data_IF_339487543643
#
_entry.id   IF_339487543643
#
_cell.length_a   1.000
_cell.length_b   1.000
_cell.length_c   1.000
_cell.angle_alpha   90.00
_cell.angle_beta   90.00
_cell.angle_gamma   90.00
#
_symmetry.space_group_name_H-M   'P 1'
#
loop_
_entity.id
_entity.type
_entity.pdbx_description
1 polymer ?
#
# COMPACT_ATOMS: atom_id res chain seq x y z
N UNK A 1 14.99 -11.74 7.82
CA UNK A 1 14.03 -11.36 7.54
C UNK A 1 14.03 -12.18 5.86
N UNK A 2 12.30 -13.10 5.98
CA UNK A 2 12.18 -13.37 4.40
C UNK A 2 11.41 -12.37 3.75
N UNK A 3 11.94 -12.15 2.21
CA UNK A 3 11.55 -11.14 1.71
C UNK A 3 10.41 -11.71 0.98
N UNK A 4 9.18 -11.50 0.64
CA UNK A 4 8.22 -11.68 -0.60
C UNK A 4 7.98 -10.93 -2.27
N UNK A 5 7.72 -11.49 -3.18
CA UNK A 5 8.40 -10.25 -3.99
C UNK A 5 6.41 -10.81 -4.59
N UNK A 6 6.46 -10.04 -5.81
CA UNK A 6 5.42 -10.31 -6.77
C UNK A 6 5.06 -11.67 -7.63
N UNK A 7 6.18 -12.23 -7.77
CA UNK A 7 6.29 -13.48 -8.32
C UNK A 7 5.54 -14.84 -6.79
N UNK A 8 6.12 -13.97 -6.01
CA UNK A 8 5.76 -15.19 -4.68
C UNK A 8 4.30 -14.85 -4.65
N UNK A 9 3.57 -14.09 -5.02
CA UNK A 9 2.06 -13.97 -4.81
C UNK A 9 1.34 -14.46 -5.85
N UNK A 10 1.56 -14.44 -7.46
CA UNK A 10 1.15 -14.73 -8.34
C UNK A 10 1.39 -16.35 -8.28
N UNK A 11 2.36 -17.25 -7.18
CA UNK A 11 2.16 -18.29 -7.64
C UNK A 11 1.15 -18.88 -6.58
N UNK A 12 1.22 -18.31 -5.11
CA UNK A 12 -0.08 -18.51 -4.35
C UNK A 12 -1.17 -18.04 -5.16
N UNK A 13 -1.61 -17.51 -6.51
CA UNK A 13 -3.02 -16.86 -6.89
C UNK A 13 -3.17 -18.58 -7.74
N UNK A 14 -1.89 -18.68 -8.59
CA UNK A 14 -2.07 -20.18 -9.40
C UNK A 14 -2.35 -21.36 -9.07
N UNK A 15 -1.74 -21.09 -7.53
CA UNK A 15 -2.17 -22.46 -7.02
C UNK A 15 -3.34 -22.79 -6.04
N UNK A 16 -3.69 -21.59 -5.49
CA UNK A 16 -5.24 -21.00 -5.25
C UNK A 16 -6.35 -21.19 -6.24
N UNK A 17 -6.33 -21.26 -7.51
CA UNK A 17 -7.51 -20.65 -8.49
C UNK A 17 -6.88 -22.36 -9.57
N UNK A 18 -5.86 -22.89 -9.08
CA UNK A 18 -5.44 -23.95 -9.61
C UNK A 18 -5.37 -23.52 -11.55
N UNK A 19 -4.64 -22.67 -11.85
CA UNK A 19 -4.46 -21.89 -13.07
C UNK A 19 -3.24 -21.53 -13.31
N UNK A 20 -2.56 -22.09 -14.44
CA UNK A 20 -1.16 -21.83 -14.87
C UNK A 20 -0.49 -20.32 -14.29
N UNK A 21 0.42 -20.56 -14.18
CA UNK A 21 1.35 -19.26 -13.80
C UNK A 21 0.91 -17.48 -14.54
N UNK A 22 1.44 -18.51 -16.09
CA UNK A 22 1.39 -17.16 -16.83
C UNK A 22 -0.26 -17.11 -17.21
N UNK A 23 -1.49 -17.50 -16.60
CA UNK A 23 -2.48 -16.88 -16.76
C UNK A 23 -2.71 -16.56 -15.56
N UNK A 24 -2.20 -16.59 -13.99
CA UNK A 24 -2.31 -15.79 -13.07
C UNK A 24 -1.39 -14.23 -12.83
N UNK A 25 -0.15 -14.86 -13.45
CA UNK A 25 0.39 -13.11 -13.59
C UNK A 25 -0.12 -12.16 -14.17
N UNK A 26 -1.10 -12.09 -15.40
CA UNK A 26 -1.63 -11.25 -15.32
C UNK A 26 -3.01 -10.50 -14.28
N UNK A 27 -3.68 -11.46 -13.99
CA UNK A 27 -4.91 -11.39 -13.14
C UNK A 27 -4.08 -10.36 -11.59
N UNK A 28 -2.91 -10.51 -11.66
CA UNK A 28 -2.20 -10.20 -10.37
C UNK A 28 -1.69 -8.23 -10.50
N UNK A 29 -1.05 -8.55 -11.96
CA UNK A 29 -0.53 -7.30 -12.34
C UNK A 29 -1.92 -6.29 -12.59
N UNK A 30 -3.15 -6.34 -13.19
CA UNK A 30 -4.32 -5.98 -12.81
C UNK A 30 -4.89 -5.31 -12.03
N UNK A 31 -4.75 -5.92 -10.90
CA UNK A 31 -5.42 -5.88 -9.16
C UNK A 31 -4.69 -4.72 -8.90
N UNK A 32 -3.15 -5.14 -9.34
CA UNK A 32 -2.39 -3.53 -8.49
C UNK A 32 -1.90 -2.81 -8.99
N UNK A 33 -2.17 -2.81 -10.52
CA UNK A 33 -1.68 -1.44 -11.38
C UNK A 33 -3.29 -0.86 -11.49
N UNK A 34 -4.30 -1.41 -10.96
CA UNK A 34 -5.99 -0.85 -10.57
C UNK A 34 -5.82 -0.08 -9.16
N UNK A 35 -5.34 -0.01 -8.34
CA UNK A 35 -4.85 -0.09 -6.90
C UNK A 35 -4.00 1.23 -7.29
N UNK A 36 -2.99 1.41 -8.19
CA UNK A 36 -1.86 2.04 -8.54
C UNK A 36 -2.30 3.68 -9.14
N UNK A 37 -3.07 3.04 -9.98
CA UNK A 37 -4.29 4.00 -11.23
C UNK A 37 -4.95 4.85 -10.12
N UNK A 38 -5.92 4.29 -9.50
CA UNK A 38 -6.89 5.06 -8.94
C UNK A 38 -6.27 5.78 -7.63
N UNK A 39 -5.22 5.67 -7.10
CA UNK A 39 -4.49 5.93 -5.84
C UNK A 39 -3.86 7.58 -7.12
N UNK A 40 -3.48 6.98 -8.45
CA UNK A 40 -2.75 8.55 -8.98
C UNK A 40 -4.33 9.65 -9.77
N UNK A 41 -5.18 9.17 -9.54
CA UNK A 41 -6.15 9.44 -10.22
C UNK A 41 -6.41 10.36 -9.11
N UNK A 42 -6.62 10.25 -7.85
CA UNK A 42 -7.13 10.94 -6.71
C UNK A 42 -7.01 12.58 -6.69
N UNK A 43 -8.21 13.44 -6.94
CA UNK A 43 -8.45 14.60 -6.80
C UNK A 43 -9.05 15.16 -5.77
N UNK A 44 -8.60 15.88 -4.23
CA UNK A 44 -7.35 15.34 -4.16
C UNK A 44 -6.98 14.22 -2.95
N UNK A 45 -7.59 13.58 -3.12
CA UNK A 45 -8.33 12.28 -1.73
C UNK A 45 -8.82 11.09 -2.65
N UNK A 46 -8.35 10.30 -2.04
CA UNK A 46 -9.00 8.70 -2.41
C UNK A 46 -8.89 8.02 -1.67
N UNK A 47 -9.96 6.50 -1.20
CA UNK A 47 -10.13 5.77 -0.55
C UNK A 47 -10.77 4.66 -1.35
N UNK A 48 -9.62 3.91 -1.19
CA UNK A 48 -10.01 2.29 -2.03
C UNK A 48 -9.88 1.14 -0.82
N UNK A 49 -11.17 1.12 -0.67
CA UNK A 49 -11.43 -0.17 0.67
C UNK A 49 -11.49 -1.40 0.39
N UNK A 50 -10.56 -2.49 0.62
CA UNK A 50 -10.42 -3.92 0.13
C UNK A 50 -10.99 -4.49 1.29
N UNK A 51 -12.56 -5.00 1.73
CA UNK A 51 -12.91 -5.67 2.47
C UNK A 51 -11.87 -6.86 2.98
N UNK A 52 -11.69 -7.21 4.43
CA UNK A 52 -11.17 -8.14 5.02
C UNK A 52 -9.84 -7.51 4.68
N UNK A 53 -8.92 -6.76 4.04
CA UNK A 53 -7.66 -6.83 3.92
C UNK A 53 -7.19 -5.36 4.14
N UNK A 54 -7.87 -4.12 4.24
CA UNK A 54 -7.81 -3.28 4.38
C UNK A 54 -8.36 -1.80 3.87
N UNK A 55 -7.63 -0.75 4.14
CA UNK A 55 -7.64 0.60 3.04
C UNK A 55 -6.67 1.33 2.93
N UNK A 56 -6.50 1.30 1.11
CA UNK A 56 -5.22 2.54 0.27
C UNK A 56 -6.40 3.71 0.68
N UNK A 57 -5.57 4.85 0.74
CA UNK A 57 -5.83 5.97 1.41
C UNK A 57 -4.47 6.96 0.56
N UNK A 58 -5.57 8.00 -0.31
CA UNK A 58 -4.39 9.27 -0.81
C UNK A 58 -4.82 10.20 0.03
N UNK A 59 -4.28 10.72 0.74
CA UNK A 59 -4.58 12.23 1.67
C UNK A 59 -3.56 13.78 1.35
N UNK A 60 -4.46 14.41 1.48
CA UNK A 60 -3.63 15.97 1.25
C UNK A 60 -2.44 16.28 2.87
N UNK A 61 -1.57 16.39 2.95
CA UNK A 61 -0.56 17.09 4.46
C UNK A 61 -0.48 18.23 3.83
N UNK A 62 -0.34 18.94 5.29
CA UNK A 62 -0.25 20.54 5.25
C UNK A 62 1.20 20.56 4.80
N UNK A 63 1.67 21.89 4.75
CA UNK A 63 2.70 22.00 4.90
C UNK A 63 3.65 22.20 6.08
N UNK A 64 4.73 22.17 5.88
CA UNK A 64 5.74 22.13 6.90
C UNK A 64 6.69 23.14 6.65
N UNK A 65 6.13 24.31 7.08
CA UNK A 65 7.41 25.52 7.15
C UNK A 65 8.19 25.39 7.46
N UNK A 66 8.63 24.73 8.79
CA UNK A 66 9.83 24.65 9.45
C UNK A 66 10.00 22.86 9.98
N UNK A 67 10.11 22.54 8.33
CA UNK A 67 10.77 20.82 8.68
C UNK A 67 12.61 20.94 9.09
N UNK A 68 13.16 19.96 9.29
CA UNK A 68 14.31 19.82 9.61
C UNK A 68 15.13 18.85 8.65
N UNK A 69 16.09 18.95 8.03
CA UNK A 69 17.04 18.40 6.93
C UNK A 69 17.08 17.43 8.25
N UNK A 70 17.17 15.92 8.13
CA UNK A 70 17.99 15.36 9.50
C UNK A 70 19.87 15.19 9.23
N UNK A 71 20.39 15.85 8.20
CA UNK A 71 21.98 15.59 8.07
C UNK A 71 22.54 17.04 8.16
N UNK A 72 21.86 17.89 8.30
CA UNK A 72 22.57 18.87 8.42
C UNK A 72 21.54 19.81 9.70
N UNK A 73 20.55 19.57 10.29
CA UNK A 73 19.64 20.21 11.09
C UNK A 73 19.04 21.75 10.99
N UNK A 74 19.02 21.81 9.45
CA UNK A 74 18.84 23.24 8.67
C UNK A 74 17.16 23.37 8.35
N UNK A 75 16.28 24.33 8.21
CA UNK A 75 14.84 24.31 8.50
C UNK A 75 15.12 24.79 7.25
N UNK A 76 13.85 23.78 6.49
CA UNK A 76 13.42 23.41 5.38
C UNK A 76 12.26 23.56 5.35
N UNK A 77 11.99 24.03 3.86
CA UNK A 77 9.97 24.25 3.77
C UNK A 77 9.61 23.03 2.97
N UNK A 78 8.71 22.72 3.31
CA UNK A 78 7.81 21.43 2.47
C UNK A 78 6.30 21.55 2.55
N UNK A 79 6.09 21.82 1.13
CA UNK A 79 5.05 22.30 0.73
C UNK A 79 3.82 20.94 0.46
N UNK A 80 2.49 21.67 0.87
CA UNK A 80 1.42 20.53 0.78
C UNK A 80 1.62 19.63 -0.48
N UNK A 81 1.71 18.38 -0.16
CA UNK A 81 1.35 17.30 -1.03
C UNK A 81 0.77 15.80 -0.40
N UNK A 82 0.33 15.41 -1.60
CA UNK A 82 -0.33 14.32 -1.41
C UNK A 82 0.66 12.85 -0.41
N UNK A 83 0.07 12.00 0.21
CA UNK A 83 0.55 11.22 0.54
C UNK A 83 -0.29 9.95 0.13
N UNK A 84 0.42 8.79 0.48
CA UNK A 84 -0.31 7.19 0.28
C UNK A 84 -0.43 7.00 1.95
N UNK A 85 -1.04 6.16 2.15
CA UNK A 85 -1.45 5.29 3.51
C UNK A 85 -1.94 4.31 3.63
N UNK A 86 -1.39 3.14 4.14
CA UNK A 86 -2.69 1.78 4.05
C UNK A 86 -2.92 1.75 5.67
N UNK A 87 -4.28 1.35 5.49
CA UNK A 87 -4.83 0.83 6.89
C UNK A 87 -5.35 -0.60 7.08
N UNK A 88 -4.54 -1.48 7.80
CA UNK A 88 -4.51 -2.96 7.75
C UNK A 88 -5.92 -2.97 8.47
N UNK A 89 -6.98 -4.40 7.80
CA UNK A 89 -8.41 -4.90 8.53
C UNK A 89 -8.18 -5.08 10.02
N UNK A 90 -9.53 -5.01 10.82
CA UNK A 90 -9.41 -5.28 12.03
C UNK A 90 -8.65 -6.87 12.07
N UNK A 91 -9.26 -7.70 11.14
CA UNK A 91 -8.96 -9.07 11.15
C UNK A 91 -7.83 -9.07 11.22
N UNK A 92 -6.90 -8.51 10.16
CA UNK A 92 -5.60 -8.66 10.14
C UNK A 92 -4.45 -8.19 11.06
N UNK A 93 -5.09 -7.15 11.95
CA UNK A 93 -4.47 -6.08 12.86
C UNK A 93 -4.59 -7.10 14.53
N UNK A 94 -5.45 -7.76 14.56
CA UNK A 94 -6.23 -8.74 16.06
C UNK A 94 -5.28 -9.76 15.51
N UNK A 95 -4.82 -10.47 14.43
CA UNK A 95 -4.45 -11.41 14.26
C UNK A 95 -2.57 -11.32 14.51
N UNK A 96 -2.05 -10.17 13.98
CA UNK A 96 -1.03 -10.04 14.02
C UNK A 96 -0.13 -9.50 15.63
N UNK A 97 -1.43 -9.20 16.39
CA UNK A 97 -0.90 -8.82 17.60
C UNK A 97 -1.15 -9.64 19.05
N UNK A 98 -1.51 -10.82 18.17
CA UNK A 98 -1.23 -12.49 18.86
C UNK A 98 -0.03 -12.24 19.60
N UNK A 99 0.51 -12.82 20.93
CA UNK A 99 1.78 -12.89 21.79
C UNK A 99 2.65 -13.99 20.59
N UNK A 100 3.86 -14.03 20.17
CA UNK A 100 4.49 -14.86 19.66
C UNK A 100 4.66 -16.01 20.36
N UNK A 101 4.24 -16.32 22.34
CA UNK A 101 4.82 -17.75 22.86
C UNK A 101 2.86 -18.49 22.29
#
# INVERSE_FOLDING_TARGET
MMTYTKKDLVRRVSETMQVPLNQAEPYVDAVIDSIRGTMLMASPECRIELRDFGVFEVKETKAKPKARNPKTNEIIYVPSHRKTHFKPSRKLKDFLRQPLD
#
